data_IF_236807928276
#
_entry.id   IF_236807928276
#
_cell.length_a   1.000
_cell.length_b   1.000
_cell.length_c   1.000
_cell.angle_alpha   90.00
_cell.angle_beta   90.00
_cell.angle_gamma   90.00
#
_symmetry.space_group_name_H-M   'P 1'
#
loop_
_entity.id
_entity.type
_entity.pdbx_description
1 polymer ?
#
# COMPACT_ATOMS: atom_id res chain seq x y z
N UNK A 1 15.18 56.95 -6.93
CA UNK A 1 15.19 56.20 -8.34
C UNK A 1 13.37 55.27 -8.10
N UNK A 2 12.34 55.51 -8.46
CA UNK A 2 10.94 54.52 -7.78
C UNK A 2 11.06 53.47 -8.63
N UNK A 3 10.94 52.25 -7.39
CA UNK A 3 10.58 50.77 -8.19
C UNK A 3 9.75 50.00 -8.83
N UNK A 4 9.61 50.89 -9.85
CA UNK A 4 8.19 51.52 -10.92
C UNK A 4 8.32 49.35 -11.65
N UNK A 5 9.18 48.43 -11.28
CA UNK A 5 8.82 46.90 -11.74
C UNK A 5 8.61 46.47 -10.72
N UNK A 6 8.38 46.39 -9.15
CA UNK A 6 7.54 45.62 -8.63
C UNK A 6 6.17 45.40 -8.51
N UNK A 7 6.02 45.50 -9.24
CA UNK A 7 3.86 44.80 -9.13
C UNK A 7 4.24 44.19 -10.28
N UNK A 8 5.47 44.06 -11.39
CA UNK A 8 5.27 42.93 -12.19
C UNK A 8 6.23 41.94 -12.07
N UNK A 9 7.08 42.27 -10.78
CA UNK A 9 7.99 41.34 -10.54
C UNK A 9 7.17 40.52 -9.54
N UNK A 10 6.34 40.81 -8.38
CA UNK A 10 5.73 40.26 -7.62
C UNK A 10 4.07 39.74 -8.31
N UNK A 11 3.68 40.05 -9.29
CA UNK A 11 2.75 39.33 -10.50
C UNK A 11 3.18 38.27 -10.61
N UNK A 12 4.28 38.26 -11.24
CA UNK A 12 4.98 37.19 -12.20
C UNK A 12 5.79 35.88 -11.20
N UNK A 13 6.11 35.91 -9.81
CA UNK A 13 7.06 35.48 -9.32
C UNK A 13 5.96 34.69 -7.80
N UNK A 14 4.57 35.34 -7.80
CA UNK A 14 3.90 34.78 -6.90
C UNK A 14 3.65 33.79 -6.96
N UNK A 15 2.72 33.30 -8.64
CA UNK A 15 2.54 32.18 -9.16
C UNK A 15 3.46 31.20 -9.20
N UNK A 16 4.79 31.64 -9.38
CA UNK A 16 5.87 30.79 -10.41
C UNK A 16 6.42 30.24 -8.61
N UNK A 17 6.39 30.82 -7.94
CA UNK A 17 6.12 30.20 -6.02
C UNK A 17 5.62 29.26 -5.37
N UNK A 18 4.24 30.22 -6.02
CA UNK A 18 2.95 29.00 -5.72
C UNK A 18 3.36 27.39 -6.36
N UNK A 19 3.53 27.45 -7.72
CA UNK A 19 3.61 25.87 -8.29
C UNK A 19 5.32 25.35 -7.60
N UNK A 20 5.84 26.01 -7.68
CA UNK A 20 7.55 25.35 -6.98
C UNK A 20 6.97 25.08 -5.66
N UNK A 21 6.28 25.56 -4.36
CA UNK A 21 5.95 25.50 -3.49
C UNK A 21 5.26 24.09 -3.13
N UNK A 22 3.86 24.05 -4.26
CA UNK A 22 2.85 22.76 -4.31
C UNK A 22 3.76 21.88 -4.93
N UNK A 23 4.78 22.04 -5.75
CA UNK A 23 5.36 20.80 -6.48
C UNK A 23 6.37 20.28 -5.50
N UNK A 24 6.82 21.11 -4.49
CA UNK A 24 7.69 20.48 -3.27
C UNK A 24 6.86 19.93 -2.29
N UNK A 25 5.53 20.46 -1.89
CA UNK A 25 4.85 19.62 -0.99
C UNK A 25 4.14 18.13 -1.46
N UNK A 26 4.07 18.12 -2.86
CA UNK A 26 3.94 16.84 -3.81
C UNK A 26 4.62 15.57 -3.33
N UNK A 27 5.72 16.18 -4.18
CA UNK A 27 6.84 15.64 -4.57
C UNK A 27 7.83 15.26 -3.51
N UNK A 28 8.06 15.66 -2.69
CA UNK A 28 9.49 15.78 -1.16
C UNK A 28 9.00 14.56 -0.38
N UNK A 29 7.50 14.20 0.10
CA UNK A 29 7.22 12.87 0.90
C UNK A 29 8.12 11.75 0.35
N UNK A 30 8.01 11.98 -1.05
CA UNK A 30 8.45 10.80 -1.77
C UNK A 30 10.37 10.38 -1.64
N UNK A 31 10.51 11.45 -1.27
CA UNK A 31 12.44 11.49 -1.21
C UNK A 31 12.72 11.15 -0.03
N UNK A 32 11.60 11.05 1.49
CA UNK A 32 12.64 10.25 2.23
C UNK A 32 11.91 8.99 2.81
N UNK A 33 11.10 8.79 2.20
CA UNK A 33 10.27 6.86 1.87
C UNK A 33 11.11 5.88 1.07
N UNK A 34 11.97 5.73 1.15
CA UNK A 34 13.22 4.83 0.53
C UNK A 34 12.88 3.04 0.93
N UNK A 35 12.15 2.61 0.95
CA UNK A 35 12.08 1.12 1.48
C UNK A 35 12.94 0.37 0.53
N UNK A 36 14.32 -0.76 0.89
CA UNK A 36 15.18 -1.50 0.57
C UNK A 36 14.23 -2.68 -0.04
N UNK A 37 13.06 -3.24 0.71
CA UNK A 37 13.26 -4.75 0.53
C UNK A 37 11.19 -4.51 -0.13
N UNK A 38 10.75 -5.28 -0.75
CA UNK A 38 9.73 -5.95 -1.51
C UNK A 38 8.90 -6.69 -0.62
N UNK A 39 7.75 -6.47 -0.67
CA UNK A 39 7.05 -7.63 -0.16
C UNK A 39 5.84 -8.50 -0.97
N UNK A 40 5.80 -10.02 -0.07
CA UNK A 40 4.72 -10.40 -0.41
C UNK A 40 3.36 -10.36 0.62
N UNK A 41 1.81 -10.02 0.21
CA UNK A 41 1.11 -10.15 0.49
C UNK A 41 -0.13 -11.24 -0.46
N UNK A 42 -1.12 -11.41 0.21
CA UNK A 42 -2.34 -11.62 -0.21
C UNK A 42 -3.72 -10.98 -0.35
N UNK A 43 -4.63 -10.94 -1.28
CA UNK A 43 -5.49 -9.87 -1.39
C UNK A 43 -6.89 -10.69 -2.03
N UNK A 44 -7.81 -10.43 -1.22
CA UNK A 44 -9.20 -11.07 -1.69
C UNK A 44 -10.06 -10.00 -1.49
N UNK A 45 -11.04 -10.44 -2.84
CA UNK A 45 -12.28 -9.85 -2.81
C UNK A 45 -13.65 -9.72 -1.67
N UNK A 46 -13.39 -10.90 -1.21
CA UNK A 46 -14.81 -11.40 -0.84
C UNK A 46 -14.26 -11.11 1.12
N UNK A 47 -14.83 -11.29 2.11
CA UNK A 47 -14.83 -10.45 3.50
C UNK A 47 -15.11 -11.94 4.26
N UNK A 48 -15.35 -13.22 3.97
CA UNK A 48 -15.58 -14.21 4.69
C UNK A 48 -14.44 -15.21 4.56
N UNK A 49 -12.77 -15.26 4.37
CA UNK A 49 -11.50 -15.96 3.62
C UNK A 49 -11.82 -17.05 4.48
N UNK A 50 -12.95 -17.49 5.75
CA UNK A 50 -13.06 -18.68 5.95
C UNK A 50 -13.55 -19.70 5.52
N UNK A 51 -15.11 -19.14 4.66
CA UNK A 51 -16.34 -19.84 4.39
C UNK A 51 -15.53 -20.06 2.66
N UNK A 52 -14.52 -18.97 2.43
CA UNK A 52 -14.11 -19.03 0.54
C UNK A 52 -12.85 -20.12 0.42
N UNK A 53 -11.95 -20.22 1.16
CA UNK A 53 -10.63 -20.94 0.88
C UNK A 53 -10.29 -21.82 2.12
N UNK A 54 -9.52 -23.18 1.50
CA UNK A 54 -9.17 -24.16 1.94
C UNK A 54 -7.78 -23.72 3.10
N UNK A 55 -7.34 -23.16 2.46
CA UNK A 55 -5.83 -22.16 2.80
C UNK A 55 -5.85 -21.28 3.13
N UNK A 56 -5.09 -20.49 3.52
CA UNK A 56 -4.06 -19.14 3.75
C UNK A 56 -2.68 -18.92 3.70
N UNK A 57 -2.31 -18.50 3.77
CA UNK A 57 -0.62 -18.53 4.04
C UNK A 57 -0.11 -18.25 4.99
N UNK A 58 1.20 -18.89 5.75
CA UNK A 58 2.60 -18.51 6.88
C UNK A 58 3.57 -18.98 6.06
N UNK A 59 4.33 -18.31 6.67
CA UNK A 59 5.74 -18.19 6.70
C UNK A 59 6.63 -19.08 7.55
N UNK A 60 7.04 -20.42 7.26
CA UNK A 60 7.51 -20.86 8.01
C UNK A 60 9.44 -21.39 7.40
N UNK A 61 10.14 -20.96 8.45
CA UNK A 61 11.57 -21.49 8.03
C UNK A 61 12.11 -20.52 7.13
N UNK A 62 11.09 -18.84 7.12
CA UNK A 62 11.69 -17.98 5.78
C UNK A 62 10.94 -18.17 4.64
N UNK A 63 10.27 -19.66 4.40
CA UNK A 63 9.63 -19.74 2.96
C UNK A 63 7.87 -19.70 3.26
N UNK A 64 7.04 -19.23 2.11
CA UNK A 64 5.74 -18.72 2.40
C UNK A 64 5.29 -20.56 1.99
N UNK A 65 4.12 -20.87 2.91
CA UNK A 65 3.52 -22.23 3.19
C UNK A 65 2.20 -21.98 3.10
N UNK A 66 1.13 -22.80 2.43
CA UNK A 66 -0.21 -22.80 3.13
C UNK A 66 -0.11 -23.43 4.38
N UNK A 67 -1.41 -22.52 5.02
CA UNK A 67 -2.02 -22.97 6.44
C UNK A 67 -3.52 -23.42 6.55
N UNK A 68 -4.18 -24.62 6.35
CA UNK A 68 -5.73 -25.10 6.45
C UNK A 68 -6.21 -24.05 7.55
N UNK A 69 -7.65 -23.66 7.02
CA UNK A 69 -8.57 -23.10 7.62
C UNK A 69 -9.41 -24.09 7.94
N UNK A 70 -9.56 -23.77 9.28
CA UNK A 70 -10.88 -25.02 9.59
C UNK A 70 -12.47 -24.31 9.24
N UNK A 71 -13.28 -25.46 8.45
CA UNK A 71 -14.39 -25.01 8.23
C UNK A 71 -15.16 -24.33 8.85
N UNK A 72 -16.18 -23.65 8.85
CA UNK A 72 -16.93 -23.01 9.76
C UNK A 72 -18.53 -23.24 9.37
N UNK A 73 -18.82 -22.89 8.21
CA UNK A 73 -20.19 -22.78 7.95
C UNK A 73 -20.99 -23.82 6.24
N UNK A 74 -19.43 -23.49 5.57
CA UNK A 74 -19.53 -23.85 4.09
C UNK A 74 -19.04 -25.83 3.62
N UNK A 75 -20.12 -26.20 3.01
CA UNK A 75 -19.47 -27.60 2.61
C UNK A 75 -18.47 -27.36 1.62
N UNK A 76 -17.48 -28.76 2.21
CA UNK A 76 -15.85 -28.40 1.99
C UNK A 76 -15.76 -27.97 0.23
N UNK A 77 -16.75 -28.82 -0.79
CA UNK A 77 -16.56 -29.09 -1.88
C UNK A 77 -16.36 -27.42 -3.13
N UNK A 78 -16.96 -26.57 -2.28
CA UNK A 78 -16.83 -25.02 -2.83
C UNK A 78 -16.14 -24.24 -2.55
N UNK A 79 -15.36 -24.70 -1.23
CA UNK A 79 -14.05 -23.59 -1.19
C UNK A 79 -12.92 -23.72 -1.71
N UNK A 80 -12.66 -22.28 -2.50
CA UNK A 80 -11.52 -22.21 -3.02
C UNK A 80 -10.09 -22.59 -2.05
N UNK A 81 -8.98 -22.95 -3.00
CA UNK A 81 -7.66 -23.75 -2.35
C UNK A 81 -7.45 -22.35 -1.53
N UNK A 82 -6.47 -21.36 -1.83
CA UNK A 82 -6.08 -19.90 -1.43
C UNK A 82 -6.23 -19.08 -2.22
N UNK A 83 -6.15 -17.85 -1.20
CA UNK A 83 -6.68 -16.04 -1.61
C UNK A 83 -5.19 -16.20 -2.95
N UNK A 84 -5.21 -15.24 -4.13
CA UNK A 84 -4.29 -14.54 -4.21
C UNK A 84 -3.09 -13.92 -3.85
N UNK A 85 -2.26 -14.56 -4.32
CA UNK A 85 -0.71 -13.88 -3.79
C UNK A 85 -0.08 -13.02 -4.82
N UNK A 86 0.44 -11.72 -3.94
CA UNK A 86 1.04 -10.66 -4.83
C UNK A 86 2.25 -10.33 -4.76
N UNK A 87 3.29 -9.76 -5.19
CA UNK A 87 4.56 -9.38 -4.98
C UNK A 87 4.29 -7.89 -5.52
N UNK A 88 4.82 -7.33 -4.43
CA UNK A 88 4.93 -5.71 -4.42
C UNK A 88 6.60 -5.13 -4.59
N UNK A 89 7.11 -4.59 -5.59
CA UNK A 89 8.17 -4.40 -5.95
C UNK A 89 8.29 -2.82 -5.80
N UNK A 90 8.57 -2.39 -4.34
CA UNK A 90 9.14 -0.67 -3.94
C UNK A 90 9.69 -0.14 -4.65
N UNK A 91 10.54 -0.26 -5.56
CA UNK A 91 11.47 0.20 -6.25
C UNK A 91 10.80 0.75 -7.78
N UNK A 92 9.70 -0.26 -8.30
CA UNK A 92 9.01 0.43 -9.38
C UNK A 92 7.54 0.52 -9.10
N UNK A 93 7.67 0.82 -7.65
CA UNK A 93 6.28 0.76 -7.03
C UNK A 93 4.76 0.15 -7.65
N UNK A 94 4.87 -1.06 -8.22
CA UNK A 94 4.20 -1.41 -8.83
C UNK A 94 3.33 -3.21 -7.86
N UNK A 95 2.58 -3.84 -8.11
CA UNK A 95 2.02 -5.10 -7.76
C UNK A 95 1.67 -5.52 -8.90
N UNK A 96 2.23 -7.50 -8.97
CA UNK A 96 1.96 -7.97 -9.89
C UNK A 96 1.26 -9.65 -8.94
N UNK A 97 0.66 -10.16 -9.66
CA UNK A 97 0.06 -11.95 -8.80
C UNK A 97 1.25 -12.92 -9.22
N UNK A 98 1.97 -13.24 -7.96
CA UNK A 98 2.76 -14.32 -8.26
C UNK A 98 2.16 -15.74 -7.73
N UNK A 99 2.58 -17.19 -8.33
CA UNK A 99 1.83 -18.21 -7.64
C UNK A 99 2.74 -18.57 -6.36
N UNK A 100 2.08 -19.83 -5.88
CA UNK A 100 3.06 -20.42 -4.49
C UNK A 100 4.62 -20.74 -4.64
N UNK A 101 4.64 -21.45 -5.68
CA UNK A 101 6.38 -21.60 -6.43
C UNK A 101 6.77 -20.52 -6.67
N UNK A 102 6.79 -19.59 -7.00
CA UNK A 102 7.06 -18.28 -7.36
C UNK A 102 7.57 -17.58 -5.78
N UNK A 103 6.65 -17.73 -4.78
CA UNK A 103 6.29 -17.16 -3.83
C UNK A 103 7.59 -17.71 -2.35
N UNK A 104 7.95 -18.90 -2.94
CA UNK A 104 8.64 -20.23 -2.36
C UNK A 104 10.31 -19.92 -2.31
N UNK A 105 10.49 -19.59 -4.04
CA UNK A 105 11.83 -18.82 -4.09
C UNK A 105 12.43 -17.94 -3.46
N UNK A 106 11.75 -17.01 -2.34
CA UNK A 106 12.28 -15.96 -1.79
C UNK A 106 12.39 -16.35 -0.24
N UNK A 107 13.48 -15.77 0.56
CA UNK A 107 13.26 -15.86 1.48
C UNK A 107 12.80 -14.51 2.19
N UNK A 108 11.86 -15.01 3.31
CA UNK A 108 10.70 -14.05 4.05
C UNK A 108 10.48 -14.15 4.83
N UNK A 109 10.63 -12.85 5.52
CA UNK A 109 10.80 -12.34 7.05
C UNK A 109 9.04 -12.13 7.45
N UNK A 110 8.39 -12.89 8.07
CA UNK A 110 6.83 -12.66 8.41
C UNK A 110 6.40 -10.99 9.27
N UNK A 111 7.60 -10.81 9.83
CA UNK A 111 7.28 -9.80 10.41
C UNK A 111 6.22 -8.30 10.03
N UNK A 112 5.57 -7.66 10.86
CA UNK A 112 4.70 -6.75 10.63
C UNK A 112 5.50 -5.56 10.00
N UNK A 113 7.07 -5.44 10.11
CA UNK A 113 7.74 -4.09 9.79
C UNK A 113 9.05 -5.41 8.99
N UNK A 114 9.23 -4.64 7.82
CA UNK A 114 10.13 -4.66 7.02
C UNK A 114 11.65 -4.66 8.14
N UNK A 115 12.61 -5.22 7.54
CA UNK A 115 14.24 -5.64 8.26
C UNK A 115 14.64 -3.87 8.45
N UNK A 116 14.22 -2.90 7.52
CA UNK A 116 14.68 -1.53 7.22
C UNK A 116 13.46 -0.78 8.72
N UNK A 117 12.54 -1.26 8.79
CA UNK A 117 11.72 -0.69 9.67
C UNK A 117 10.38 -0.06 9.25
N UNK A 118 9.94 -0.32 8.47
CA UNK A 118 8.99 0.05 7.60
C UNK A 118 7.64 -0.53 7.82
N UNK A 119 6.43 -0.16 7.51
CA UNK A 119 5.35 -0.81 7.88
C UNK A 119 4.30 -0.27 6.55
N UNK A 120 3.54 -1.44 6.39
CA UNK A 120 2.69 -1.30 5.47
C UNK A 120 0.82 -1.54 6.56
N UNK A 121 0.48 -0.19 6.15
CA UNK A 121 -1.05 0.18 6.89
C UNK A 121 -1.86 0.69 5.91
N UNK A 122 -2.92 0.52 6.21
CA UNK A 122 -4.27 1.09 5.31
C UNK A 122 -4.31 2.38 6.33
N UNK A 123 -4.59 3.61 5.42
CA UNK A 123 -5.44 4.90 5.73
C UNK A 123 -6.50 5.04 5.52
N UNK A 124 -7.28 5.38 6.68
CA UNK A 124 -8.69 6.44 6.23
C UNK A 124 -8.13 7.69 6.22
N UNK A 125 -8.70 8.19 4.50
CA UNK A 125 -8.05 9.67 4.74
C UNK A 125 -9.06 10.41 5.57
N UNK A 126 -8.58 11.33 6.47
CA UNK A 126 -9.21 12.25 7.04
C UNK A 126 -9.05 13.90 6.59
N UNK A 127 -10.23 14.62 6.54
CA UNK A 127 -10.59 16.06 5.83
C UNK A 127 -9.21 16.48 6.36
N UNK A 128 -8.56 17.31 5.29
CA UNK A 128 -7.53 18.41 5.10
C UNK A 128 -8.01 19.69 4.57
N UNK A 129 -6.77 20.72 4.91
CA UNK A 129 -7.83 21.92 4.20
C UNK A 129 -7.47 22.20 2.88
N UNK A 130 -7.09 20.84 2.05
CA UNK A 130 -7.08 21.01 0.33
C UNK A 130 -8.75 20.34 0.03
N UNK A 131 -9.78 20.25 1.26
CA UNK A 131 -10.92 20.50 0.94
C UNK A 131 -11.76 21.71 0.19
N UNK A 132 -10.69 23.20 0.56
CA UNK A 132 -11.65 24.02 -0.04
C UNK A 132 -11.40 24.28 -1.48
N UNK A 133 -10.46 22.89 -2.27
CA UNK A 133 -10.57 23.26 -3.75
C UNK A 133 -11.51 22.45 -4.12
N UNK A 134 -12.37 21.40 -3.54
CA UNK A 134 -13.19 20.99 -4.55
C UNK A 134 -12.35 19.41 -4.69
N UNK A 135 -11.49 18.85 -4.13
CA UNK A 135 -11.20 17.26 -4.84
C UNK A 135 -11.93 15.92 -3.75
N UNK A 136 -12.76 15.72 -4.12
CA UNK A 136 -13.68 14.60 -4.01
C UNK A 136 -12.62 13.46 -4.15
N UNK A 137 -11.39 13.31 -3.90
CA UNK A 137 -10.54 12.49 -3.84
C UNK A 137 -9.82 12.22 -2.87
N UNK A 138 -11.03 11.47 -2.29
CA UNK A 138 -10.66 9.93 -1.02
C UNK A 138 -9.09 9.77 -0.82
N UNK A 139 -8.53 9.70 -0.07
CA UNK A 139 -6.91 9.95 0.24
C UNK A 139 -6.87 8.08 0.62
N UNK A 140 -7.63 7.62 0.76
CA UNK A 140 -8.01 5.91 1.45
C UNK A 140 -7.00 5.33 0.27
N UNK A 141 -5.89 4.29 1.33
CA UNK A 141 -5.15 3.39 0.62
C UNK A 141 -4.29 2.65 1.16
N UNK A 142 -3.06 1.92 0.87
CA UNK A 142 -2.11 1.52 1.00
C UNK A 142 -0.88 2.50 1.20
N UNK A 143 -0.52 2.27 2.87
CA UNK A 143 1.05 3.34 2.34
C UNK A 143 1.75 2.65 3.28
N UNK A 144 3.09 2.60 2.81
CA UNK A 144 4.41 2.09 3.06
C UNK A 144 5.10 3.47 4.28
N UNK A 145 5.27 3.51 5.81
CA UNK A 145 5.78 4.37 6.65
C UNK A 145 6.73 3.91 7.01
N UNK A 146 7.40 4.68 7.63
CA UNK A 146 8.85 4.79 8.57
C UNK A 146 8.58 6.05 9.56
N UNK A 147 8.33 6.13 10.68
CA UNK A 147 8.06 7.24 11.67
C UNK A 147 7.13 8.00 11.35
N UNK A 148 7.33 9.13 11.10
CA UNK A 148 6.65 10.34 10.30
C UNK A 148 6.31 10.67 8.93
N UNK A 149 7.26 10.00 8.22
CA UNK A 149 7.13 9.46 6.79
C UNK A 149 6.40 8.99 6.13
N UNK A 150 5.67 8.93 5.36
CA UNK A 150 4.71 7.81 4.48
C UNK A 150 4.58 7.88 3.26
N UNK A 151 4.55 7.39 2.15
CA UNK A 151 4.45 7.21 0.89
C UNK A 151 3.10 6.13 0.56
N UNK A 152 2.31 6.48 -0.07
CA UNK A 152 1.25 5.54 -0.81
C UNK A 152 1.68 4.76 -2.07
N UNK A 153 0.97 3.73 -1.78
CA UNK A 153 1.22 2.76 -2.39
C UNK A 153 0.45 2.64 -3.60
N UNK A 154 1.19 2.63 -5.04
CA UNK A 154 0.16 2.28 -6.46
C UNK A 154 -0.18 0.71 -6.63
N UNK A 155 -1.02 0.80 -7.38
CA UNK A 155 -1.46 -0.92 -7.72
C UNK A 155 -1.75 -1.95 -6.49
N UNK A 156 -2.57 -1.36 -5.44
CA UNK A 156 -2.91 -2.12 -4.85
C UNK A 156 -4.00 -1.48 -4.60
N UNK A 157 -5.20 -2.42 -5.10
CA UNK A 157 -6.56 -2.16 -4.64
C UNK A 157 -7.12 -2.16 -3.63
N UNK A 158 -8.12 -1.33 -3.23
CA UNK A 158 -9.03 -1.48 -1.95
C UNK A 158 -10.55 -2.47 -2.50
N UNK A 159 -10.50 -3.72 -1.95
CA UNK A 159 -11.98 -4.32 -1.96
C UNK A 159 -12.71 -3.15 -2.08
N UNK A 160 -13.89 -3.34 -2.94
CA UNK A 160 -14.84 -2.45 -2.51
C UNK A 160 -15.49 -2.46 -1.38
N UNK A 161 -15.97 -0.73 -0.65
CA UNK A 161 -15.58 -0.02 0.85
C UNK A 161 -16.91 -0.59 1.68
N UNK A 162 -17.95 -1.67 0.95
CA UNK A 162 -18.80 -1.93 1.76
C UNK A 162 -18.97 -2.97 2.78
N UNK A 163 -17.42 -3.76 2.54
CA UNK A 163 -17.28 -5.03 3.64
C UNK A 163 -16.10 -4.66 4.36
N UNK A 164 -16.09 -4.20 5.26
CA UNK A 164 -15.01 -3.83 6.37
C UNK A 164 -14.16 -5.35 6.87
N UNK A 165 -13.04 -5.50 5.97
CA UNK A 165 -11.95 -6.61 6.39
C UNK A 165 -11.83 -7.60 5.97
N UNK A 166 -11.77 -7.54 4.38
CA UNK A 166 -11.14 -8.58 3.57
C UNK A 166 -10.65 -8.22 2.33
N UNK A 167 -9.31 -8.18 2.28
CA UNK A 167 -8.56 -7.79 1.50
C UNK A 167 -6.80 -7.92 1.34
N UNK A 168 -6.12 -7.00 1.99
CA UNK A 168 -4.65 -6.94 2.18
C UNK A 168 -4.86 -8.16 3.47
N UNK A 169 -3.83 -8.63 3.10
CA UNK A 169 -3.08 -9.32 4.46
C UNK A 169 -1.44 -9.24 3.70
N UNK A 170 -0.50 -9.12 4.79
CA UNK A 170 0.67 -9.04 4.67
C UNK A 170 1.13 -10.62 5.10
N UNK A 171 2.21 -11.43 4.48
CA UNK A 171 2.50 -12.10 4.39
C UNK A 171 4.13 -12.26 4.98
N UNK A 172 4.62 -11.20 4.39
CA UNK A 172 5.95 -10.65 4.75
C UNK A 172 7.09 -10.02 4.04
N UNK A 173 8.28 -9.69 4.04
CA UNK A 173 9.29 -8.87 3.48
C UNK A 173 10.29 -9.75 2.95
N UNK A 174 10.71 -9.34 1.93
CA UNK A 174 11.85 -10.22 0.82
C UNK A 174 13.39 -10.06 1.73
N UNK A 175 14.51 -10.85 2.05
CA UNK A 175 15.30 -10.38 2.66
C UNK A 175 16.62 -10.55 0.96
#
# INVERSE_FOLDING_TARGET
>A
MKNKNWPLIIGVSLPLIFIVALSVIVFLPRLFVTPAHNFIYSADTNYYTNDYYRNTYKVVQGRVTLDPIPARYTAENERRDAPALYLYDVKSDTSHQITLAEADAYTVDPGPSSPDGYVVSYEYGHNGIFELFGSDNSNQGYFISKGSSARKLTGITSGDRYTNGGGFKLIGWIQ
#
